data_IF_096733728912
#
_entry.id   IF_096733728912
#
_cell.length_a   1.000
_cell.length_b   1.000
_cell.length_c   1.000
_cell.angle_alpha   90.00
_cell.angle_beta   90.00
_cell.angle_gamma   90.00
#
_symmetry.space_group_name_H-M   'P 1'
#
loop_
_entity.id
_entity.type
_entity.pdbx_description
1 polymer ?
2 non-polymer ?
3 non-polymer ?
4 non-polymer ?
5 water ?
#
# COMPACT_ATOMS: atom_id res chain seq x y z
N UNK A 15 -8.85 32.96 16.79
CA UNK A 15 -7.50 32.41 16.86
C UNK A 15 -7.47 31.04 17.54
N UNK A 16 -6.49 30.24 17.13
CA UNK A 16 -6.17 28.95 17.72
C UNK A 16 -4.66 28.86 17.89
N UNK A 17 -4.21 29.05 19.14
CA UNK A 17 -2.80 29.02 19.52
C UNK A 17 -2.45 27.80 20.37
N UNK A 18 -3.23 26.73 20.29
CA UNK A 18 -2.93 25.55 21.07
C UNK A 18 -1.54 25.00 20.73
N UNK A 19 -1.31 24.69 19.44
CA UNK A 19 -0.10 23.96 19.09
C UNK A 19 1.14 24.84 19.12
N UNK A 20 1.01 26.11 18.74
CA UNK A 20 2.12 27.05 18.89
C UNK A 20 2.67 27.09 20.31
N UNK A 21 1.89 26.67 21.30
CA UNK A 21 2.31 26.79 22.69
C UNK A 21 3.08 25.58 23.23
N UNK A 22 2.98 24.41 22.60
CA UNK A 22 3.67 23.23 23.14
C UNK A 22 5.17 23.35 22.92
N UNK A 23 5.95 22.98 23.93
CA UNK A 23 7.40 23.17 23.86
C UNK A 23 8.19 21.87 23.80
N UNK A 24 7.61 20.76 24.24
CA UNK A 24 8.25 19.46 24.12
C UNK A 24 7.33 18.54 23.34
N UNK A 25 7.93 17.57 22.69
CA UNK A 25 7.20 16.67 21.83
C UNK A 25 8.12 16.31 20.70
N UNK A 26 8.05 15.08 20.23
CA UNK A 26 8.77 14.65 19.04
C UNK A 26 7.78 13.97 18.12
N UNK A 27 7.96 14.18 16.81
CA UNK A 27 6.94 13.90 15.82
C UNK A 27 7.59 13.18 14.64
N UNK A 28 7.03 12.03 14.27
CA UNK A 28 7.60 11.22 13.18
C UNK A 28 6.55 10.93 12.13
N UNK A 29 6.98 10.88 10.86
CA UNK A 29 6.09 10.41 9.80
C UNK A 29 6.10 8.89 9.82
N UNK A 30 4.91 8.29 9.72
CA UNK A 30 4.80 6.84 9.54
C UNK A 30 4.26 6.60 8.13
N UNK A 31 5.04 5.90 7.32
CA UNK A 31 4.69 5.53 5.96
C UNK A 31 4.44 4.02 5.92
N UNK A 32 3.20 3.64 5.60
CA UNK A 32 2.80 2.25 5.57
C UNK A 32 2.40 1.87 4.15
N UNK A 33 2.86 0.71 3.68
CA UNK A 33 2.38 0.27 2.38
C UNK A 33 0.98 -0.32 2.43
N UNK A 34 0.43 -0.58 3.62
CA UNK A 34 -0.72 -1.49 3.73
C UNK A 34 -1.88 -0.84 4.46
N UNK A 35 -3.01 -0.73 3.76
CA UNK A 35 -4.26 -0.36 4.40
C UNK A 35 -4.64 -1.33 5.50
N UNK A 36 -4.32 -2.63 5.35
CA UNK A 36 -4.66 -3.60 6.39
C UNK A 36 -3.93 -3.28 7.68
N UNK A 37 -2.65 -2.91 7.59
CA UNK A 37 -1.88 -2.59 8.79
C UNK A 37 -2.47 -1.36 9.48
N UNK A 38 -2.89 -0.35 8.71
CA UNK A 38 -3.57 0.81 9.30
C UNK A 38 -4.83 0.38 10.05
N UNK A 39 -5.68 -0.45 9.41
CA UNK A 39 -6.89 -0.92 10.08
C UNK A 39 -6.57 -1.66 11.37
N UNK A 40 -5.54 -2.51 11.33
CA UNK A 40 -5.21 -3.28 12.51
C UNK A 40 -4.69 -2.39 13.62
N UNK A 41 -3.90 -1.37 13.25
CA UNK A 41 -3.36 -0.43 14.23
C UNK A 41 -4.48 0.30 14.93
N UNK A 42 -5.45 0.80 14.17
CA UNK A 42 -6.57 1.53 14.76
C UNK A 42 -7.38 0.61 15.64
N UNK A 43 -7.57 -0.64 15.21
CA UNK A 43 -8.40 -1.57 15.96
C UNK A 43 -7.76 -1.93 17.28
N UNK A 44 -6.45 -2.19 17.30
CA UNK A 44 -5.82 -2.75 18.48
C UNK A 44 -4.84 -1.81 19.18
N UNK A 45 -4.61 -0.61 18.64
CA UNK A 45 -3.69 0.36 19.25
C UNK A 45 -2.28 -0.22 19.41
N UNK A 46 -1.74 -0.78 18.30
CA UNK A 46 -0.37 -1.28 18.24
C UNK A 46 0.22 -0.88 16.88
N UNK A 47 1.56 -0.89 16.81
CA UNK A 47 2.27 -0.66 15.54
C UNK A 47 3.57 -1.43 15.57
N UNK A 48 4.14 -1.63 14.36
CA UNK A 48 5.48 -2.14 14.21
C UNK A 48 6.07 -1.47 12.97
N UNK A 49 7.32 -1.08 13.07
CA UNK A 49 8.03 -0.50 11.94
C UNK A 49 9.10 -1.49 11.49
N UNK A 50 9.95 -1.06 10.57
CA UNK A 50 11.15 -1.82 10.25
C UNK A 50 12.09 -1.90 11.44
N UNK A 51 13.18 -2.66 11.30
CA UNK A 51 14.16 -2.75 12.39
C UNK A 51 14.74 -1.38 12.70
N UNK A 52 15.18 -0.65 11.69
CA UNK A 52 15.81 0.63 12.01
C UNK A 52 14.76 1.66 12.43
N UNK A 53 13.54 1.56 11.87
CA UNK A 53 12.47 2.45 12.30
C UNK A 53 12.12 2.24 13.75
N UNK A 54 11.96 0.97 14.15
CA UNK A 54 11.70 0.66 15.55
C UNK A 54 12.79 1.21 16.45
N UNK A 55 14.05 1.10 16.04
CA UNK A 55 15.13 1.62 16.88
C UNK A 55 15.04 3.13 17.02
N UNK A 56 14.78 3.85 15.94
CA UNK A 56 14.64 5.30 16.01
C UNK A 56 13.49 5.68 16.94
N UNK A 57 12.35 5.04 16.77
CA UNK A 57 11.19 5.41 17.57
C UNK A 57 11.39 5.02 19.03
N UNK A 58 11.95 3.83 19.27
CA UNK A 58 12.22 3.40 20.64
C UNK A 58 13.16 4.39 21.33
N UNK A 59 14.21 4.80 20.64
CA UNK A 59 15.16 5.74 21.25
C UNK A 59 14.47 7.03 21.61
N UNK A 60 13.62 7.55 20.70
CA UNK A 60 12.89 8.78 21.00
C UNK A 60 11.91 8.60 22.15
N UNK A 61 11.24 7.44 22.24
CA UNK A 61 10.32 7.22 23.35
C UNK A 61 11.06 7.16 24.69
N UNK A 62 12.17 6.43 24.73
CA UNK A 62 12.86 6.22 25.99
C UNK A 62 13.56 7.50 26.45
N UNK A 63 14.06 8.30 25.52
CA UNK A 63 14.70 9.56 25.88
C UNK A 63 13.69 10.63 26.25
N UNK A 64 12.41 10.43 25.97
CA UNK A 64 11.41 11.45 26.29
C UNK A 64 11.06 11.44 27.76
N UNK A 65 11.01 10.26 28.38
CA UNK A 65 10.74 10.14 29.82
C UNK A 65 9.43 10.81 30.22
N UNK A 66 8.40 10.63 29.40
CA UNK A 66 7.09 11.18 29.72
C UNK A 66 7.00 12.68 29.90
N UNK A 67 8.09 13.41 29.62
CA UNK A 67 8.04 14.87 29.64
C UNK A 67 7.33 15.46 28.42
N UNK A 68 6.86 14.61 27.51
CA UNK A 68 6.29 15.03 26.26
C UNK A 68 5.91 13.83 25.42
N UNK A 69 5.02 14.03 24.46
CA UNK A 69 4.55 12.90 23.66
C UNK A 69 5.41 12.68 22.43
N UNK A 70 5.42 11.43 21.98
CA UNK A 70 5.93 11.10 20.66
C UNK A 70 4.72 10.89 19.76
N UNK A 71 4.54 11.79 18.78
CA UNK A 71 3.43 11.74 17.84
C UNK A 71 3.85 11.01 16.57
N UNK A 72 2.92 10.23 16.02
CA UNK A 72 3.10 9.50 14.76
C UNK A 72 2.05 10.03 13.78
N UNK A 73 2.50 10.52 12.64
CA UNK A 73 1.62 11.02 11.59
C UNK A 73 1.59 9.97 10.49
N UNK A 74 0.48 9.25 10.37
CA UNK A 74 0.38 8.06 9.53
C UNK A 74 -0.05 8.41 8.11
N UNK A 75 0.60 7.79 7.13
CA UNK A 75 0.24 7.97 5.73
C UNK A 75 0.50 6.68 4.95
N UNK A 76 -0.46 6.26 4.13
CA UNK A 76 -0.28 5.08 3.30
C UNK A 76 0.45 5.48 2.02
N UNK A 77 1.54 4.76 1.72
CA UNK A 77 2.37 5.06 0.55
C UNK A 77 1.55 5.11 -0.72
N UNK A 78 1.69 6.20 -1.47
CA UNK A 78 0.96 6.38 -2.70
C UNK A 78 -0.50 6.76 -2.54
N UNK A 79 -1.01 6.91 -1.32
CA UNK A 79 -2.42 7.24 -1.16
C UNK A 79 -2.71 8.71 -1.40
N UNK A 80 -1.70 9.58 -1.38
CA UNK A 80 -1.95 11.00 -1.53
C UNK A 80 -2.57 11.71 -0.35
N UNK A 81 -2.54 11.12 0.85
CA UNK A 81 -3.15 11.75 2.01
C UNK A 81 -2.65 11.10 3.29
N UNK A 82 -2.68 11.87 4.38
CA UNK A 82 -2.49 11.32 5.71
C UNK A 82 -3.82 10.81 6.22
N UNK A 83 -3.76 9.76 7.04
CA UNK A 83 -4.96 9.09 7.54
C UNK A 83 -5.15 9.24 9.04
N UNK A 84 -4.24 9.89 9.75
CA UNK A 84 -4.50 10.21 11.14
C UNK A 84 -3.22 10.34 11.96
N UNK A 85 -3.41 10.35 13.28
CA UNK A 85 -2.35 10.64 14.26
C UNK A 85 -2.47 9.67 15.41
N UNK A 86 -1.33 9.23 15.92
CA UNK A 86 -1.29 8.41 17.11
C UNK A 86 -0.13 8.85 17.98
N UNK A 87 -0.27 8.57 19.26
CA UNK A 87 0.78 8.77 20.24
C UNK A 87 1.41 7.42 20.54
N UNK A 88 2.73 7.39 20.58
CA UNK A 88 3.44 6.23 21.08
C UNK A 88 3.21 6.10 22.58
N UNK A 89 2.95 4.87 23.04
CA UNK A 89 2.61 4.59 24.43
C UNK A 89 3.44 3.47 25.06
N UNK A 90 4.49 3.01 24.40
CA UNK A 90 5.36 2.02 25.02
C UNK A 90 6.68 2.00 24.29
N UNK A 91 7.67 1.38 24.93
CA UNK A 91 8.88 1.04 24.24
C UNK A 91 8.61 -0.15 23.30
N UNK A 92 9.54 -0.35 22.38
CA UNK A 92 9.46 -1.45 21.44
C UNK A 92 9.78 -2.75 22.15
N UNK A 93 8.86 -3.70 22.07
CA UNK A 93 9.12 -5.09 22.43
C UNK A 93 9.49 -5.82 21.13
N UNK A 94 10.72 -6.33 21.04
CA UNK A 94 11.27 -6.82 19.78
C UNK A 94 11.06 -8.32 19.55
N UNK A 95 10.58 -9.06 20.54
CA UNK A 95 10.42 -10.51 20.43
C UNK A 95 8.95 -10.78 20.71
N UNK A 96 8.16 -10.79 19.65
CA UNK A 96 6.72 -10.90 19.78
C UNK A 96 6.23 -11.83 18.69
N UNK A 97 4.93 -12.11 18.69
CA UNK A 97 4.37 -13.04 17.70
C UNK A 97 4.71 -12.55 16.30
N UNK A 98 5.25 -13.46 15.49
CA UNK A 98 5.53 -13.12 14.11
C UNK A 98 4.27 -13.15 13.26
N UNK A 99 4.34 -12.54 12.08
CA UNK A 99 3.29 -12.74 11.10
C UNK A 99 1.98 -11.99 11.30
N UNK A 100 1.93 -11.01 12.22
CA UNK A 100 0.66 -10.31 12.44
C UNK A 100 0.46 -9.13 11.48
N UNK A 101 1.50 -8.70 10.77
CA UNK A 101 1.41 -7.56 9.86
C UNK A 101 1.43 -8.06 8.41
N UNK A 102 1.30 -7.11 7.48
CA UNK A 102 1.29 -7.43 6.05
C UNK A 102 2.57 -8.17 5.65
N UNK A 103 3.72 -7.60 5.98
CA UNK A 103 5.01 -8.27 5.87
C UNK A 103 5.12 -9.30 6.99
N UNK A 104 5.11 -10.59 6.63
CA UNK A 104 4.98 -11.66 7.60
C UNK A 104 6.19 -11.79 8.52
N UNK A 105 7.31 -11.13 8.22
CA UNK A 105 8.49 -11.30 9.04
C UNK A 105 8.64 -10.24 10.14
N UNK A 106 7.78 -9.22 10.14
CA UNK A 106 8.04 -8.02 10.90
C UNK A 106 8.21 -8.31 12.39
N UNK A 107 9.20 -7.64 12.99
CA UNK A 107 9.80 -8.06 14.23
C UNK A 107 9.48 -7.03 15.32
N UNK A 108 8.41 -7.28 16.05
CA UNK A 108 8.22 -6.51 17.25
C UNK A 108 6.86 -5.88 17.29
N UNK A 109 6.69 -5.02 18.29
CA UNK A 109 5.39 -4.43 18.59
C UNK A 109 5.64 -3.34 19.62
N UNK A 110 4.97 -2.21 19.45
CA UNK A 110 4.86 -1.23 20.53
C UNK A 110 3.42 -0.76 20.58
N UNK A 111 3.01 -0.25 21.74
CA UNK A 111 1.65 0.23 21.91
C UNK A 111 1.56 1.67 21.43
N UNK A 112 0.45 2.00 20.79
CA UNK A 112 0.12 3.37 20.42
C UNK A 112 -1.26 3.68 20.98
N UNK A 113 -1.67 4.93 20.81
CA UNK A 113 -3.03 5.36 21.07
C UNK A 113 -3.41 6.30 19.93
N UNK A 114 -4.28 5.83 19.03
CA UNK A 114 -4.75 6.74 18.01
C UNK A 114 -5.62 7.80 18.67
N UNK A 115 -5.36 9.06 18.31
CA UNK A 115 -6.09 10.18 18.86
C UNK A 115 -6.81 10.95 17.76
N UNK A 116 -6.57 10.60 16.51
CA UNK A 116 -7.22 11.32 15.42
C UNK A 116 -7.17 10.47 14.16
N UNK A 117 -8.34 10.18 13.58
CA UNK A 117 -8.46 9.35 12.38
C UNK A 117 -9.24 10.17 11.38
N UNK A 118 -8.55 10.79 10.42
CA UNK A 118 -9.26 11.26 9.23
C UNK A 118 -8.26 11.54 8.14
N UNK A 119 -8.77 11.55 6.90
CA UNK A 119 -7.93 11.74 5.73
C UNK A 119 -7.66 13.22 5.52
N UNK A 120 -6.38 13.57 5.47
CA UNK A 120 -5.94 14.93 5.19
C UNK A 120 -5.17 14.91 3.87
N UNK A 121 -5.70 15.51 2.82
CA UNK A 121 -5.03 15.49 1.52
C UNK A 121 -3.63 16.09 1.61
N UNK A 122 -2.72 15.53 0.81
CA UNK A 122 -1.35 16.04 0.77
C UNK A 122 -1.29 17.51 0.36
N UNK A 123 -2.25 17.97 -0.44
CA UNK A 123 -2.25 19.37 -0.88
C UNK A 123 -2.43 20.34 0.27
N UNK A 124 -2.96 19.88 1.41
CA UNK A 124 -3.06 20.74 2.58
C UNK A 124 -1.74 20.92 3.29
N UNK A 125 -0.78 20.02 3.07
CA UNK A 125 0.45 19.95 3.84
C UNK A 125 1.72 20.12 3.02
N UNK A 126 1.64 20.07 1.69
CA UNK A 126 2.85 20.04 0.86
C UNK A 126 3.72 21.28 1.02
N UNK A 127 3.18 22.38 1.51
CA UNK A 127 3.99 23.59 1.58
C UNK A 127 4.87 23.62 2.82
N UNK A 128 4.63 22.77 3.81
CA UNK A 128 5.54 22.67 4.94
C UNK A 128 6.74 21.84 4.52
N UNK A 129 7.93 22.41 4.64
CA UNK A 129 9.13 21.71 4.21
C UNK A 129 9.99 21.40 5.44
N UNK A 130 10.85 20.40 5.31
CA UNK A 130 11.63 19.88 6.44
C UNK A 130 13.10 20.21 6.25
N UNK A 131 13.65 21.05 7.14
CA UNK A 131 15.04 21.45 7.00
C UNK A 131 16.01 20.30 7.31
N UNK A 132 15.58 19.29 8.07
CA UNK A 132 16.43 18.15 8.32
C UNK A 132 16.34 17.10 7.22
N UNK A 133 15.51 17.33 6.20
CA UNK A 133 15.39 16.43 5.05
C UNK A 133 15.47 17.23 3.75
N UNK A 134 16.54 18.01 3.60
CA UNK A 134 16.87 18.74 2.37
C UNK A 134 15.73 19.65 1.90
N UNK A 135 14.96 20.18 2.86
CA UNK A 135 13.87 21.12 2.58
C UNK A 135 12.77 20.49 1.70
N UNK A 136 12.69 19.16 1.68
CA UNK A 136 11.64 18.49 0.95
C UNK A 136 10.29 18.66 1.65
N UNK A 137 9.19 18.65 0.89
CA UNK A 137 7.88 18.73 1.53
C UNK A 137 7.69 17.59 2.51
N UNK A 138 7.07 17.89 3.65
CA UNK A 138 6.83 16.85 4.64
C UNK A 138 6.06 15.69 4.02
N UNK A 139 5.35 15.94 2.92
CA UNK A 139 4.57 14.93 2.22
C UNK A 139 5.43 14.03 1.32
N UNK A 140 6.73 14.32 1.22
CA UNK A 140 7.66 13.45 0.50
C UNK A 140 8.64 12.76 1.44
N UNK A 141 8.20 12.49 2.65
CA UNK A 141 9.05 11.84 3.64
C UNK A 141 8.98 10.33 3.48
N UNK A 142 10.03 9.67 3.95
CA UNK A 142 10.04 8.24 4.10
C UNK A 142 9.64 7.85 5.53
N UNK A 143 9.40 6.56 5.73
CA UNK A 143 8.98 6.03 7.03
C UNK A 143 9.95 6.43 8.15
N UNK A 144 9.36 6.86 9.27
CA UNK A 144 10.03 7.35 10.49
C UNK A 144 10.98 8.54 10.25
N UNK A 145 10.77 9.28 9.17
CA UNK A 145 11.30 10.64 9.08
C UNK A 145 10.89 11.47 10.27
N UNK A 146 11.85 11.98 11.04
CA UNK A 146 11.48 12.88 12.14
C UNK A 146 11.16 14.28 11.61
N UNK A 147 10.28 14.98 12.32
CA UNK A 147 9.80 16.31 11.93
C UNK A 147 10.26 17.31 12.99
N UNK A 148 10.90 18.41 12.60
CA UNK A 148 11.32 19.40 13.60
C UNK A 148 10.09 19.99 14.30
N UNK A 149 10.21 20.23 15.59
CA UNK A 149 9.03 20.56 16.39
C UNK A 149 8.30 21.77 15.84
N UNK A 150 9.03 22.77 15.32
CA UNK A 150 8.36 23.97 14.81
C UNK A 150 7.54 23.68 13.56
N UNK A 151 8.00 22.76 12.70
CA UNK A 151 7.20 22.35 11.56
C UNK A 151 6.05 21.44 12.01
N UNK A 152 6.31 20.53 12.94
CA UNK A 152 5.28 19.64 13.45
C UNK A 152 4.08 20.41 13.97
N UNK A 153 4.32 21.53 14.66
CA UNK A 153 3.23 22.37 15.17
C UNK A 153 2.33 22.82 14.04
N UNK A 154 2.92 23.21 12.92
CA UNK A 154 2.15 23.67 11.77
C UNK A 154 1.36 22.51 11.15
N UNK A 155 1.99 21.33 11.06
CA UNK A 155 1.29 20.16 10.52
C UNK A 155 0.09 19.81 11.39
N UNK A 156 0.30 19.71 12.70
CA UNK A 156 -0.78 19.31 13.60
C UNK A 156 -1.95 20.28 13.51
N UNK A 157 -1.66 21.58 13.42
CA UNK A 157 -2.75 22.56 13.33
C UNK A 157 -3.59 22.32 12.08
N UNK A 158 -2.94 22.15 10.92
CA UNK A 158 -3.69 21.91 9.68
C UNK A 158 -4.52 20.64 9.76
N UNK A 159 -3.94 19.56 10.28
CA UNK A 159 -4.68 18.31 10.42
C UNK A 159 -5.89 18.49 11.34
N UNK A 160 -5.66 19.12 12.49
CA UNK A 160 -6.75 19.28 13.47
C UNK A 160 -7.86 20.15 12.94
N UNK A 161 -7.57 21.05 12.02
CA UNK A 161 -8.57 21.98 11.52
C UNK A 161 -9.10 21.61 10.14
N UNK A 162 -8.63 20.51 9.55
CA UNK A 162 -9.11 20.16 8.21
C UNK A 162 -10.53 19.60 8.28
N UNK A 163 -11.34 19.92 7.26
CA UNK A 163 -12.75 19.53 7.25
C UNK A 163 -13.14 18.80 5.96
N UNK B 16 7.38 -23.93 -22.33
CA UNK B 16 6.98 -24.49 -21.03
C UNK B 16 5.64 -25.23 -21.14
N UNK B 17 5.28 -25.98 -20.09
CA UNK B 17 3.96 -26.62 -20.09
C UNK B 17 2.82 -25.63 -19.97
N UNK B 18 3.12 -24.39 -19.60
CA UNK B 18 2.11 -23.40 -19.24
C UNK B 18 2.03 -22.28 -20.27
N UNK B 19 0.79 -21.88 -20.62
CA UNK B 19 0.52 -20.69 -21.42
C UNK B 19 1.20 -20.74 -22.80
N UNK B 20 1.42 -21.96 -23.31
CA UNK B 20 1.95 -22.08 -24.67
C UNK B 20 0.91 -21.81 -25.74
N UNK B 21 -0.38 -21.80 -25.40
CA UNK B 21 -1.43 -21.37 -26.32
C UNK B 21 -2.24 -20.27 -25.66
N UNK B 22 -2.01 -19.04 -26.10
CA UNK B 22 -2.72 -17.86 -25.63
C UNK B 22 -2.57 -16.78 -26.66
N UNK B 23 -3.02 -17.07 -27.88
CA UNK B 23 -2.65 -16.28 -29.06
C UNK B 23 -3.14 -14.84 -28.97
N UNK B 24 -4.36 -14.63 -28.46
CA UNK B 24 -4.93 -13.29 -28.43
C UNK B 24 -5.03 -12.71 -27.02
N UNK B 25 -4.23 -13.21 -26.08
CA UNK B 25 -4.36 -12.76 -24.71
C UNK B 25 -4.04 -11.28 -24.54
N UNK B 26 -4.60 -10.69 -23.47
CA UNK B 26 -4.21 -9.37 -23.00
C UNK B 26 -4.03 -9.44 -21.49
N UNK B 27 -3.01 -8.76 -20.98
CA UNK B 27 -2.51 -9.03 -19.65
C UNK B 27 -2.25 -7.71 -18.93
N UNK B 28 -2.74 -7.59 -17.71
CA UNK B 28 -2.66 -6.36 -16.93
C UNK B 28 -2.10 -6.68 -15.56
N UNK B 29 -1.36 -5.72 -15.01
CA UNK B 29 -0.85 -5.75 -13.63
C UNK B 29 -1.97 -5.28 -12.71
N UNK B 30 -2.16 -5.94 -11.57
CA UNK B 30 -3.05 -5.46 -10.52
C UNK B 30 -2.20 -5.18 -9.31
N UNK B 31 -2.28 -3.95 -8.79
CA UNK B 31 -1.55 -3.60 -7.58
C UNK B 31 -2.56 -3.33 -6.47
N UNK B 32 -2.37 -3.94 -5.30
CA UNK B 32 -3.31 -3.77 -4.21
C UNK B 32 -2.61 -3.26 -2.96
N UNK B 33 -3.31 -2.37 -2.24
CA UNK B 33 -2.88 -1.88 -0.94
C UNK B 33 -3.31 -2.82 0.18
N UNK B 34 -3.99 -3.93 -0.14
CA UNK B 34 -4.67 -4.74 0.87
C UNK B 34 -4.51 -6.23 0.58
N UNK B 35 -3.71 -6.92 1.40
CA UNK B 35 -3.66 -8.38 1.30
C UNK B 35 -5.00 -9.00 1.69
N UNK B 36 -5.71 -8.39 2.63
CA UNK B 36 -7.06 -8.86 2.94
C UNK B 36 -7.97 -8.85 1.71
N UNK B 37 -7.90 -7.79 0.90
CA UNK B 37 -8.73 -7.76 -0.29
C UNK B 37 -8.33 -8.87 -1.26
N UNK B 38 -7.03 -9.14 -1.39
CA UNK B 38 -6.57 -10.24 -2.24
C UNK B 38 -7.17 -11.55 -1.75
N UNK B 39 -7.13 -11.79 -0.44
CA UNK B 39 -7.67 -13.03 0.11
C UNK B 39 -9.16 -13.15 -0.19
N UNK B 40 -9.87 -12.03 -0.10
CA UNK B 40 -11.29 -12.02 -0.43
C UNK B 40 -11.50 -12.34 -1.91
N UNK B 41 -10.65 -11.78 -2.78
CA UNK B 41 -10.69 -12.06 -4.21
C UNK B 41 -10.50 -13.54 -4.49
N UNK B 42 -9.54 -14.15 -3.81
CA UNK B 42 -9.24 -15.57 -4.00
C UNK B 42 -10.43 -16.41 -3.54
N UNK B 43 -11.06 -16.01 -2.44
CA UNK B 43 -12.15 -16.79 -1.88
C UNK B 43 -13.40 -16.72 -2.76
N UNK B 44 -13.77 -15.52 -3.20
CA UNK B 44 -15.03 -15.33 -3.89
C UNK B 44 -14.88 -15.13 -5.40
N UNK B 45 -13.66 -15.12 -5.92
CA UNK B 45 -13.41 -15.01 -7.36
C UNK B 45 -14.07 -13.75 -7.94
N UNK B 46 -13.76 -12.61 -7.31
CA UNK B 46 -14.24 -11.30 -7.72
C UNK B 46 -13.12 -10.28 -7.47
N UNK B 47 -13.19 -9.16 -8.18
CA UNK B 47 -12.28 -8.07 -7.94
C UNK B 47 -12.96 -6.76 -8.29
N UNK B 48 -12.32 -5.66 -7.89
CA UNK B 48 -12.74 -4.32 -8.23
C UNK B 48 -11.49 -3.45 -8.28
N UNK B 49 -11.37 -2.61 -9.32
CA UNK B 49 -10.24 -1.69 -9.45
C UNK B 49 -10.68 -0.26 -9.12
N UNK B 50 -9.83 0.71 -9.47
CA UNK B 50 -10.23 2.12 -9.46
C UNK B 50 -11.24 2.38 -10.57
N UNK B 51 -11.75 3.61 -10.62
CA UNK B 51 -12.71 3.92 -11.68
C UNK B 51 -12.03 3.88 -13.06
N UNK B 52 -10.84 4.45 -13.19
CA UNK B 52 -10.15 4.37 -14.48
C UNK B 52 -9.61 2.97 -14.73
N UNK B 53 -9.17 2.27 -13.68
CA UNK B 53 -8.71 0.90 -13.86
C UNK B 53 -9.82 -0.02 -14.33
N UNK B 54 -10.99 0.06 -13.68
CA UNK B 54 -12.15 -0.73 -14.12
C UNK B 54 -12.44 -0.48 -15.59
N UNK B 55 -12.42 0.79 -15.98
CA UNK B 55 -12.78 1.13 -17.36
C UNK B 55 -11.75 0.58 -18.34
N UNK B 56 -10.49 0.50 -17.94
CA UNK B 56 -9.48 -0.09 -18.82
C UNK B 56 -9.66 -1.60 -18.93
N UNK B 57 -9.96 -2.29 -17.81
CA UNK B 57 -10.16 -3.73 -17.91
C UNK B 57 -11.46 -4.05 -18.64
N UNK B 58 -12.49 -3.24 -18.41
CA UNK B 58 -13.78 -3.42 -19.07
C UNK B 58 -13.64 -3.29 -20.59
N UNK B 59 -12.93 -2.24 -21.05
CA UNK B 59 -12.69 -2.08 -22.48
C UNK B 59 -11.96 -3.28 -23.06
N UNK B 60 -10.93 -3.76 -22.37
CA UNK B 60 -10.17 -4.90 -22.86
C UNK B 60 -11.02 -6.16 -22.88
N UNK B 61 -11.82 -6.39 -21.84
CA UNK B 61 -12.66 -7.59 -21.79
C UNK B 61 -13.69 -7.58 -22.92
N UNK B 62 -14.35 -6.44 -23.11
CA UNK B 62 -15.47 -6.39 -24.05
C UNK B 62 -14.99 -6.42 -25.49
N UNK B 63 -13.83 -5.83 -25.78
CA UNK B 63 -13.32 -5.85 -27.15
C UNK B 63 -12.69 -7.19 -27.48
N UNK B 64 -12.38 -7.98 -26.46
CA UNK B 64 -11.80 -9.28 -26.67
C UNK B 64 -12.88 -10.25 -27.14
N UNK B 65 -14.12 -10.05 -26.70
CA UNK B 65 -15.31 -10.75 -27.18
C UNK B 65 -15.13 -12.27 -27.10
N UNK B 66 -14.48 -12.74 -26.03
CA UNK B 66 -14.25 -14.15 -25.87
C UNK B 66 -13.23 -14.77 -26.80
N UNK B 67 -12.60 -13.99 -27.69
CA UNK B 67 -11.58 -14.53 -28.58
C UNK B 67 -10.35 -15.02 -27.82
N UNK B 68 -10.10 -14.48 -26.63
CA UNK B 68 -8.94 -14.86 -25.87
C UNK B 68 -9.08 -14.44 -24.42
N UNK B 69 -8.09 -14.78 -23.60
CA UNK B 69 -8.17 -14.47 -22.17
C UNK B 69 -7.59 -13.11 -21.82
N UNK B 70 -8.18 -12.49 -20.81
CA UNK B 70 -7.58 -11.34 -20.15
C UNK B 70 -7.03 -11.86 -18.83
N UNK B 71 -5.70 -11.78 -18.66
CA UNK B 71 -5.04 -12.27 -17.45
C UNK B 71 -4.68 -11.09 -16.55
N UNK B 72 -4.66 -11.33 -15.24
CA UNK B 72 -4.37 -10.30 -14.26
C UNK B 72 -3.23 -10.81 -13.39
N UNK B 73 -2.18 -10.01 -13.29
CA UNK B 73 -0.98 -10.37 -12.54
C UNK B 73 -0.99 -9.57 -11.24
N UNK B 74 -1.21 -10.27 -10.12
CA UNK B 74 -1.50 -9.59 -8.85
C UNK B 74 -0.23 -9.39 -8.04
N UNK B 75 -0.15 -8.22 -7.38
CA UNK B 75 0.99 -7.92 -6.52
C UNK B 75 0.57 -6.91 -5.46
N UNK B 76 0.89 -7.23 -4.22
CA UNK B 76 0.57 -6.35 -3.09
C UNK B 76 1.65 -5.28 -3.01
N UNK B 77 1.22 -4.01 -2.98
CA UNK B 77 2.16 -2.90 -2.89
C UNK B 77 3.12 -3.09 -1.72
N UNK B 78 4.42 -2.92 -1.99
CA UNK B 78 5.44 -3.01 -0.97
C UNK B 78 5.85 -4.41 -0.58
N UNK B 79 5.18 -5.44 -1.10
CA UNK B 79 5.46 -6.80 -0.66
C UNK B 79 6.74 -7.38 -1.26
N UNK B 80 7.27 -6.80 -2.33
CA UNK B 80 8.44 -7.36 -2.99
C UNK B 80 8.18 -8.61 -3.79
N UNK B 81 6.91 -8.99 -3.99
CA UNK B 81 6.63 -10.21 -4.72
C UNK B 81 5.25 -10.13 -5.35
N UNK B 82 5.08 -10.82 -6.48
CA UNK B 82 3.77 -11.03 -7.06
C UNK B 82 3.11 -12.17 -6.30
N UNK B 83 1.77 -12.20 -6.30
CA UNK B 83 1.09 -13.17 -5.46
C UNK B 83 0.18 -14.11 -6.25
N UNK B 84 0.06 -13.93 -7.55
CA UNK B 84 -0.56 -14.95 -8.37
C UNK B 84 -1.21 -14.35 -9.59
N UNK B 85 -2.04 -15.18 -10.22
CA UNK B 85 -2.55 -14.93 -11.56
C UNK B 85 -4.04 -15.28 -11.56
N UNK B 86 -4.86 -14.40 -12.10
CA UNK B 86 -6.28 -14.67 -12.30
C UNK B 86 -6.66 -14.29 -13.72
N UNK B 87 -7.73 -14.92 -14.22
CA UNK B 87 -8.34 -14.51 -15.48
C UNK B 87 -9.61 -13.72 -15.23
N UNK B 88 -9.81 -12.65 -15.99
CA UNK B 88 -11.02 -11.90 -15.75
C UNK B 88 -12.15 -12.56 -16.54
N UNK B 89 -13.33 -12.63 -15.90
CA UNK B 89 -14.34 -13.59 -16.33
C UNK B 89 -15.71 -12.95 -16.48
N UNK B 90 -15.79 -11.62 -16.48
CA UNK B 90 -17.03 -10.92 -16.75
C UNK B 90 -16.70 -9.46 -17.00
N UNK B 91 -17.66 -8.75 -17.60
CA UNK B 91 -17.58 -7.29 -17.68
C UNK B 91 -17.72 -6.67 -16.29
N UNK B 92 -17.48 -5.38 -16.22
CA UNK B 92 -17.57 -4.66 -14.96
C UNK B 92 -19.01 -4.26 -14.70
N UNK B 93 -19.49 -4.53 -13.50
CA UNK B 93 -20.76 -4.04 -13.01
C UNK B 93 -20.45 -2.86 -12.11
N UNK B 94 -20.85 -1.66 -12.52
CA UNK B 94 -20.47 -0.46 -11.80
C UNK B 94 -21.38 -0.13 -10.63
N UNK B 95 -22.53 -0.78 -10.49
CA UNK B 95 -23.45 -0.47 -9.41
C UNK B 95 -23.68 -1.73 -8.58
N UNK B 96 -22.93 -1.86 -7.49
CA UNK B 96 -22.95 -3.04 -6.64
C UNK B 96 -22.91 -2.59 -5.18
N UNK B 97 -23.01 -3.58 -4.29
CA UNK B 97 -23.00 -3.30 -2.86
C UNK B 97 -21.74 -2.55 -2.47
N UNK B 98 -21.93 -1.46 -1.74
CA UNK B 98 -20.81 -0.64 -1.30
C UNK B 98 -20.09 -1.29 -0.11
N UNK B 99 -18.85 -0.85 0.10
CA UNK B 99 -18.09 -1.19 1.30
C UNK B 99 -17.80 -2.66 1.52
N UNK B 100 -17.65 -3.45 0.45
CA UNK B 100 -17.26 -4.85 0.63
C UNK B 100 -15.74 -5.06 0.65
N UNK B 101 -14.95 -4.04 0.35
CA UNK B 101 -13.49 -4.12 0.36
C UNK B 101 -12.93 -3.35 1.55
N UNK B 102 -11.60 -3.30 1.64
CA UNK B 102 -10.95 -2.67 2.80
C UNK B 102 -11.17 -1.16 2.86
N UNK B 103 -11.43 -0.52 1.72
CA UNK B 103 -11.84 0.87 1.66
C UNK B 103 -13.10 0.96 0.84
N UNK B 104 -13.93 1.96 1.16
CA UNK B 104 -15.16 2.24 0.42
C UNK B 104 -14.91 2.75 -0.99
N UNK B 105 -13.69 3.17 -1.31
CA UNK B 105 -13.44 3.87 -2.57
C UNK B 105 -13.46 2.97 -3.81
N UNK B 106 -13.51 1.64 -3.68
CA UNK B 106 -13.65 0.78 -4.86
C UNK B 106 -15.14 0.54 -5.10
N UNK B 107 -15.65 1.05 -6.23
CA UNK B 107 -17.05 0.91 -6.59
C UNK B 107 -17.17 -0.08 -7.74
N UNK B 108 -17.95 -1.12 -7.55
CA UNK B 108 -18.26 -2.05 -8.62
C UNK B 108 -17.61 -3.41 -8.40
N UNK B 109 -17.68 -4.23 -9.45
CA UNK B 109 -17.27 -5.62 -9.30
C UNK B 109 -17.17 -6.24 -10.68
N UNK B 110 -16.23 -7.17 -10.84
CA UNK B 110 -16.21 -8.10 -11.96
C UNK B 110 -15.71 -9.44 -11.46
N UNK B 111 -16.14 -10.51 -12.13
CA UNK B 111 -15.71 -11.85 -11.80
C UNK B 111 -14.31 -12.11 -12.32
N UNK B 112 -13.56 -12.95 -11.59
CA UNK B 112 -12.27 -13.49 -12.01
C UNK B 112 -12.28 -14.98 -11.70
N UNK B 113 -11.30 -15.67 -12.25
CA UNK B 113 -10.97 -17.03 -11.88
C UNK B 113 -9.49 -17.06 -11.55
N UNK B 114 -9.16 -17.22 -10.27
CA UNK B 114 -7.76 -17.37 -9.90
C UNK B 114 -7.19 -18.67 -10.46
N UNK B 115 -5.99 -18.57 -11.02
CA UNK B 115 -5.30 -19.67 -11.65
C UNK B 115 -4.09 -20.11 -10.83
N UNK B 116 -3.26 -19.17 -10.41
CA UNK B 116 -2.17 -19.41 -9.48
C UNK B 116 -2.32 -18.52 -8.25
N UNK B 117 -2.18 -19.11 -7.08
CA UNK B 117 -1.94 -18.38 -5.84
C UNK B 117 -0.57 -18.84 -5.34
N UNK B 118 0.43 -17.98 -5.48
CA UNK B 118 1.79 -18.30 -5.09
C UNK B 118 2.61 -17.01 -5.11
N UNK B 119 3.52 -16.88 -4.16
CA UNK B 119 4.36 -15.70 -4.08
C UNK B 119 5.61 -15.91 -4.91
N UNK B 120 5.87 -15.00 -5.83
CA UNK B 120 7.05 -15.06 -6.68
C UNK B 120 7.87 -13.80 -6.44
N UNK B 121 9.12 -13.91 -5.97
CA UNK B 121 9.91 -12.71 -5.68
C UNK B 121 10.09 -11.84 -6.90
N UNK B 122 10.13 -10.51 -6.70
CA UNK B 122 10.37 -9.61 -7.81
C UNK B 122 11.72 -9.86 -8.48
N UNK B 123 12.69 -10.42 -7.75
CA UNK B 123 13.99 -10.74 -8.36
C UNK B 123 13.85 -11.68 -9.55
N UNK B 124 12.85 -12.55 -9.54
CA UNK B 124 12.61 -13.46 -10.65
C UNK B 124 12.00 -12.77 -11.87
N UNK B 125 11.48 -11.55 -11.71
CA UNK B 125 10.77 -10.87 -12.79
C UNK B 125 11.36 -9.53 -13.20
N UNK B 126 12.23 -8.93 -12.38
CA UNK B 126 12.61 -7.53 -12.63
C UNK B 126 13.38 -7.35 -13.93
N UNK B 127 13.92 -8.41 -14.51
CA UNK B 127 14.67 -8.26 -15.75
C UNK B 127 13.79 -8.23 -16.99
N UNK B 128 12.46 -8.29 -16.82
CA UNK B 128 11.51 -8.14 -17.92
C UNK B 128 11.04 -6.69 -17.94
N UNK B 129 11.29 -5.99 -19.05
CA UNK B 129 10.99 -4.57 -19.12
C UNK B 129 9.87 -4.33 -20.11
N UNK B 130 9.07 -3.30 -19.85
CA UNK B 130 7.90 -3.01 -20.65
C UNK B 130 8.23 -1.91 -21.65
N UNK B 131 8.30 -2.29 -22.94
CA UNK B 131 8.58 -1.30 -23.97
C UNK B 131 7.49 -0.23 -24.01
N UNK B 132 6.29 -0.53 -23.52
CA UNK B 132 5.22 0.47 -23.51
C UNK B 132 5.24 1.35 -22.27
N UNK B 133 6.13 1.09 -21.33
CA UNK B 133 6.24 1.89 -20.11
C UNK B 133 7.68 2.39 -19.92
N UNK B 134 8.22 3.08 -20.95
CA UNK B 134 9.56 3.65 -20.88
C UNK B 134 10.62 2.62 -20.52
N UNK B 135 10.38 1.36 -20.94
CA UNK B 135 11.28 0.24 -20.70
C UNK B 135 11.56 0.01 -19.21
N UNK B 136 10.63 0.43 -18.35
CA UNK B 136 10.73 0.16 -16.92
C UNK B 136 10.52 -1.34 -16.65
N UNK B 137 11.18 -1.87 -15.63
CA UNK B 137 10.93 -3.27 -15.23
C UNK B 137 9.46 -3.51 -14.93
N UNK B 138 9.00 -4.74 -15.23
CA UNK B 138 7.58 -5.06 -15.03
C UNK B 138 7.22 -4.93 -13.55
N UNK B 139 8.18 -5.14 -12.66
CA UNK B 139 7.99 -5.10 -11.21
C UNK B 139 7.83 -3.68 -10.67
N UNK B 140 8.02 -2.67 -11.51
CA UNK B 140 7.82 -1.28 -11.13
C UNK B 140 6.56 -0.71 -11.75
N UNK B 141 5.60 -1.57 -12.05
CA UNK B 141 4.36 -1.14 -12.69
C UNK B 141 3.38 -0.62 -11.65
N UNK B 142 2.50 0.26 -12.11
CA UNK B 142 1.33 0.69 -11.36
C UNK B 142 0.10 -0.18 -11.70
N UNK B 143 -0.98 0.03 -10.93
CA UNK B 143 -2.20 -0.75 -11.12
C UNK B 143 -2.76 -0.61 -12.53
N UNK B 144 -3.14 -1.74 -13.12
CA UNK B 144 -3.73 -1.86 -14.47
C UNK B 144 -2.79 -1.35 -15.57
N UNK B 145 -1.49 -1.36 -15.32
CA UNK B 145 -0.51 -1.26 -16.41
C UNK B 145 -0.66 -2.44 -17.35
N UNK B 146 -0.85 -2.18 -18.64
CA UNK B 146 -0.97 -3.31 -19.57
C UNK B 146 0.43 -3.83 -19.94
N UNK B 147 0.56 -5.13 -20.08
CA UNK B 147 1.82 -5.79 -20.38
C UNK B 147 1.81 -6.24 -21.83
N UNK B 148 2.81 -5.89 -22.64
CA UNK B 148 2.86 -6.42 -24.01
C UNK B 148 2.86 -7.94 -23.99
N UNK B 149 2.15 -8.55 -24.95
CA UNK B 149 1.84 -9.97 -24.87
C UNK B 149 3.11 -10.82 -24.72
N UNK B 150 4.17 -10.49 -25.48
CA UNK B 150 5.37 -11.32 -25.41
C UNK B 150 6.06 -11.22 -24.06
N UNK B 151 6.03 -10.05 -23.41
CA UNK B 151 6.56 -9.96 -22.05
C UNK B 151 5.61 -10.65 -21.06
N UNK B 152 4.30 -10.52 -21.28
CA UNK B 152 3.34 -11.19 -20.42
C UNK B 152 3.54 -12.69 -20.44
N UNK B 153 3.79 -13.27 -21.63
CA UNK B 153 4.06 -14.69 -21.71
C UNK B 153 5.23 -15.09 -20.83
N UNK B 154 6.34 -14.34 -20.92
CA UNK B 154 7.50 -14.59 -20.07
C UNK B 154 7.10 -14.54 -18.58
N UNK B 155 6.37 -13.49 -18.17
CA UNK B 155 6.01 -13.37 -16.76
C UNK B 155 5.15 -14.54 -16.33
N UNK B 156 4.12 -14.87 -17.12
CA UNK B 156 3.18 -15.93 -16.74
C UNK B 156 3.90 -17.26 -16.57
N UNK B 157 4.87 -17.55 -17.45
CA UNK B 157 5.55 -18.84 -17.36
C UNK B 157 6.50 -18.86 -16.18
N UNK B 158 7.15 -17.74 -15.89
CA UNK B 158 7.98 -17.71 -14.68
C UNK B 158 7.12 -17.99 -13.46
N UNK B 159 5.98 -17.31 -13.36
CA UNK B 159 5.12 -17.50 -12.20
C UNK B 159 4.62 -18.94 -12.14
N UNK B 160 4.12 -19.44 -13.26
CA UNK B 160 3.56 -20.80 -13.31
C UNK B 160 4.57 -21.83 -12.84
N UNK B 161 5.84 -21.69 -13.21
CA UNK B 161 6.84 -22.73 -13.00
C UNK B 161 7.67 -22.54 -11.73
N UNK B 162 7.60 -21.36 -11.09
CA UNK B 162 8.43 -21.07 -9.93
C UNK B 162 8.14 -22.02 -8.79
N UNK B 163 9.19 -22.41 -8.07
CA UNK B 163 9.07 -23.19 -6.85
C UNK B 163 10.23 -22.84 -5.93
N UNK B 164 9.94 -22.78 -4.63
CA UNK B 164 10.95 -22.47 -3.60
C UNK B 164 11.70 -21.17 -3.87
X LIG C 1 -8.70 -9.38 12.95
X LIG C 1 -9.06 -9.00 11.59
X LIG C 1 -8.81 -10.84 13.05
X LIG C 1 -7.33 -8.97 13.25
X LIG C 1 -9.60 -8.74 13.93
X LIG D 1 9.44 4.22 2.88
X LIG D 1 10.24 4.23 1.65
X LIG D 1 9.12 2.83 3.23
X LIG D 1 10.21 4.83 3.95
X LIG D 1 8.20 4.99 2.69
X LIG E 1 2.07 9.61 -0.90
X LIG E 1 1.86 9.50 -2.34
X LIG E 1 3.01 8.56 -0.48
X LIG E 1 2.61 10.92 -0.53
X LIG E 1 0.80 9.50 -0.20
X LIG F 1 1.35 15.41 -3.56
X LIG F 1 2.20 15.48 -4.76
X LIG F 1 1.78 14.27 -2.75
X LIG F 1 1.50 16.65 -2.81
X LIG F 1 -0.06 15.25 -3.95
X LIG G 1 15.60 -2.58 8.46
X LIG H 1 6.47 -3.90 -4.68
X LIG H 1 7.25 -3.77 -5.92
X LIG H 1 5.93 -5.26 -4.61
X LIG H 1 7.35 -3.72 -3.55
X LIG H 1 5.33 -2.95 -4.73
X LIG I 1 -15.82 -13.56 4.98
X LIG I 1 -14.64 -14.30 4.53
X LIG I 1 -16.79 -14.45 5.63
X LIG I 1 -15.43 -12.52 5.94
X LIG I 1 -16.45 -12.90 3.83
X LIG J 1 -9.85 -3.87 -4.02
X LIG J 1 -8.72 -2.97 -4.54
X LIG J 1 -7.56 -2.63 -3.66
X LIG J 1 -6.47 -1.74 -4.18
X LIG J 1 -7.70 -1.57 -6.42
X LIG J 1 -6.55 -1.24 -5.54
X LIG J 1 -8.78 -2.44 -5.90
X LIG J 1 -7.46 -3.15 -2.31
X LIG J 1 -5.54 -1.45 -3.51
X LIG J 1 -7.74 -1.12 -7.51
#
# INVERSE_FOLDING_TARGET
MGSSYHHHHHHSSGENLYFQHMKHGRVFIIKSYSEDDIHRSIKYNIWCSTEHGNKRLDAAYRSMNGKGPVYLLFSVNGSGHFCGVAEMKSAVDYNTCAGVWSQDKWKGRFDVRWIFVKDVPNSQLRHIRLENNENKPVTNSRDTQEVPLEKAKQVLKIIASYKHTTS
MGSSYHHHHHHSSGENLYFQHMKHGRVFIIKSYSEDDIHRSIKYNIWCSTEHGNKRLDAAYRSMNGKGPVYLLFSVNGSGHFCGVAEMKSAVDYNTCAGVWSQDKWKGRFDVRWIFVKDVPNSQLRHIRLENNENKPVTNSRDTQEVPLEKAKQVLKIIASYKHTTS
SO4 S O1 O2 O3 O4
SO4 S O1 O2 O3 O4
SO4 S O1 O2 O3 O4
SO4 S O1 O2 O3 O4
CL CL
SO4 S O1 O2 O3 O4
SO4 S O1 O2 O3 O4
I3V C01 C02 C03 C04 C07 N06 N09 N10 O05 O08
#
